data_IF_180337536053
#
_entry.id   IF_180337536053
#
_cell.length_a   1.000
_cell.length_b   1.000
_cell.length_c   1.000
_cell.angle_alpha   90.00
_cell.angle_beta   90.00
_cell.angle_gamma   90.00
#
_symmetry.space_group_name_H-M   'P 1'
#
loop_
_entity.id
_entity.type
_entity.pdbx_description
1 polymer ?
#
# COMPACT_ATOMS: atom_id res chain seq x y z
N UNK A 1 61.13 -8.97 -78.17
CA UNK A 1 62.18 -10.08 -77.28
C UNK A 1 63.13 -9.87 -76.67
N UNK A 2 63.74 -10.71 -77.95
CA UNK A 2 65.13 -10.90 -77.72
C UNK A 2 66.81 -9.92 -77.15
N UNK A 3 66.29 -8.74 -77.47
CA UNK A 3 67.31 -7.60 -77.16
C UNK A 3 67.07 -6.48 -75.98
N UNK A 4 65.79 -6.90 -75.09
CA UNK A 4 65.84 -6.88 -73.93
C UNK A 4 66.38 -7.75 -73.13
N UNK A 5 66.04 -9.02 -73.39
CA UNK A 5 66.65 -10.11 -72.39
C UNK A 5 67.95 -10.18 -72.37
N UNK A 6 68.87 -9.29 -73.85
CA UNK A 6 69.82 -10.05 -73.97
C UNK A 6 70.87 -9.07 -73.25
N UNK A 7 70.29 -7.59 -73.09
CA UNK A 7 70.80 -6.05 -72.46
C UNK A 7 70.35 -6.52 -71.00
N UNK A 8 69.73 -7.12 -70.53
CA UNK A 8 69.36 -7.63 -69.15
C UNK A 8 70.99 -8.22 -68.68
N UNK A 9 70.86 -9.50 -69.62
CA UNK A 9 72.21 -9.85 -69.22
C UNK A 9 73.38 -9.55 -69.59
N UNK A 10 73.37 -8.65 -70.26
CA UNK A 10 74.40 -7.83 -70.46
C UNK A 10 75.01 -6.93 -69.46
N UNK A 11 73.95 -6.21 -69.17
CA UNK A 11 73.78 -4.86 -67.76
C UNK A 11 73.82 -5.63 -66.53
N UNK A 12 73.22 -6.70 -66.28
CA UNK A 12 72.82 -7.67 -64.83
C UNK A 12 72.71 -8.69 -64.86
N UNK A 13 73.21 -9.62 -65.84
CA UNK A 13 73.33 -10.72 -65.41
C UNK A 13 71.77 -11.76 -65.44
N UNK A 14 71.25 -10.76 -65.77
CA UNK A 14 69.30 -11.77 -66.14
C UNK A 14 68.53 -11.47 -64.55
N UNK A 15 68.96 -10.99 -64.02
CA UNK A 15 68.35 -10.60 -62.85
C UNK A 15 67.79 -9.17 -62.30
N UNK A 16 66.77 -8.76 -62.17
CA UNK A 16 66.70 -7.55 -61.99
C UNK A 16 66.46 -7.09 -61.02
N UNK A 17 66.13 -7.52 -59.64
CA UNK A 17 66.38 -7.80 -58.11
C UNK A 17 67.29 -9.55 -57.70
N UNK A 18 68.41 -8.47 -57.39
CA UNK A 18 69.34 -9.65 -56.66
C UNK A 18 69.18 -9.72 -55.14
N UNK A 19 68.29 -10.77 -55.22
CA UNK A 19 67.70 -11.11 -53.82
C UNK A 19 68.80 -11.15 -52.60
N UNK A 20 68.26 -10.66 -51.49
CA UNK A 20 69.88 -10.39 -50.43
C UNK A 20 70.55 -12.05 -49.91
N UNK A 21 69.21 -13.03 -50.44
CA UNK A 21 69.41 -14.62 -50.35
C UNK A 21 70.66 -15.44 -51.61
N UNK A 22 70.44 -14.48 -52.16
CA UNK A 22 71.27 -14.97 -53.38
C UNK A 22 72.82 -14.91 -53.66
N UNK A 23 73.27 -13.74 -52.30
CA UNK A 23 74.46 -13.93 -52.09
C UNK A 23 75.23 -15.46 -51.09
N UNK A 24 74.06 -15.98 -50.45
CA UNK A 24 74.35 -17.11 -49.75
C UNK A 24 73.92 -18.27 -50.54
N UNK A 25 73.36 -18.52 -51.73
CA UNK A 25 74.10 -19.61 -53.08
C UNK A 25 75.31 -19.54 -53.58
N UNK A 26 76.02 -18.84 -53.62
CA UNK A 26 77.39 -18.80 -54.27
C UNK A 26 78.06 -19.45 -53.67
N UNK A 27 78.53 -20.52 -53.88
CA UNK A 27 79.60 -21.29 -53.29
C UNK A 27 80.75 -21.00 -54.43
N UNK A 28 81.95 -20.90 -53.92
CA UNK A 28 83.03 -20.69 -54.91
C UNK A 28 83.36 -21.87 -55.00
N UNK A 29 83.91 -22.90 -56.06
CA UNK A 29 84.55 -24.04 -55.85
C UNK A 29 86.27 -24.06 -55.92
N UNK A 30 86.62 -25.20 -54.81
CA UNK A 30 87.97 -25.14 -54.77
C UNK A 30 88.76 -25.53 -56.49
N UNK A 31 89.75 -25.14 -56.56
CA UNK A 31 90.48 -25.56 -57.59
C UNK A 31 90.90 -26.55 -57.89
N UNK A 32 90.77 -27.24 -59.24
CA UNK A 32 91.32 -28.36 -58.95
C UNK A 32 92.44 -29.80 -59.02
N UNK A 33 93.28 -28.75 -58.81
CA UNK A 33 94.73 -28.35 -58.83
C UNK A 33 95.16 -29.19 -56.97
N UNK A 34 93.67 -28.37 -56.78
CA UNK A 34 94.15 -28.51 -54.58
C UNK A 34 93.89 -29.98 -54.14
N UNK A 35 92.95 -30.66 -55.43
CA UNK A 35 92.69 -31.95 -54.69
C UNK A 35 93.00 -32.67 -55.56
N UNK A 36 94.15 -32.62 -56.06
CA UNK A 36 95.32 -33.47 -57.07
C UNK A 36 96.16 -33.53 -57.34
N UNK A 37 97.32 -32.40 -56.36
CA UNK A 37 98.47 -32.20 -56.37
C UNK A 37 98.91 -31.94 -55.12
N UNK A 38 100.25 -32.25 -54.65
CA UNK A 38 100.61 -31.55 -53.01
C UNK A 38 101.35 -29.79 -53.15
N UNK A 39 100.84 -29.42 -52.08
CA UNK A 39 101.10 -27.54 -52.29
C UNK A 39 102.61 -27.54 -52.01
N UNK A 40 103.61 -28.44 -52.32
CA UNK A 40 105.26 -28.22 -52.90
C UNK A 40 105.06 -28.37 -54.21
N UNK A 41 104.14 -28.80 -54.72
CA UNK A 41 104.17 -28.85 -56.29
C UNK A 41 103.23 -27.86 -57.37
N UNK A 42 102.66 -27.06 -56.44
CA UNK A 42 102.43 -26.03 -57.21
C UNK A 42 103.25 -24.98 -58.24
N UNK A 43 102.97 -24.80 -59.33
CA UNK A 43 103.53 -24.03 -60.08
C UNK A 43 103.37 -22.43 -59.69
N UNK A 44 103.74 -21.31 -59.59
CA UNK A 44 103.87 -20.21 -59.29
C UNK A 44 102.75 -19.70 -59.81
N UNK A 45 102.12 -19.84 -60.83
CA UNK A 45 100.73 -19.91 -61.68
C UNK A 45 99.42 -20.32 -60.96
N UNK A 46 99.61 -21.89 -60.02
CA UNK A 46 99.14 -21.98 -59.52
C UNK A 46 98.90 -21.78 -58.28
N UNK A 47 99.34 -21.46 -57.69
CA UNK A 47 99.68 -20.70 -56.38
C UNK A 47 99.35 -19.22 -56.20
N UNK A 48 99.37 -18.52 -57.00
CA UNK A 48 98.54 -17.62 -57.79
C UNK A 48 97.07 -17.51 -57.83
N UNK A 49 96.61 -18.43 -58.75
CA UNK A 49 95.33 -18.97 -58.28
C UNK A 49 94.62 -19.63 -57.52
N UNK A 50 95.22 -19.89 -56.49
CA UNK A 50 95.16 -20.38 -54.89
C UNK A 50 94.69 -19.17 -54.22
N UNK A 51 95.74 -18.11 -54.04
CA UNK A 51 95.66 -16.97 -53.49
C UNK A 51 94.12 -16.02 -53.65
N UNK A 52 93.77 -16.08 -55.16
CA UNK A 52 92.99 -15.75 -55.45
C UNK A 52 91.55 -16.50 -55.32
N UNK A 53 91.54 -16.91 -55.32
CA UNK A 53 90.66 -17.96 -55.04
C UNK A 53 90.10 -17.90 -53.14
N UNK A 54 91.34 -17.76 -52.65
CA UNK A 54 90.62 -17.80 -51.11
C UNK A 54 90.53 -16.26 -50.87
N UNK A 55 91.34 -15.01 -51.52
CA UNK A 55 90.18 -14.04 -51.48
C UNK A 55 89.00 -14.00 -52.18
N UNK A 56 88.40 -14.22 -53.02
CA UNK A 56 87.40 -14.07 -53.11
C UNK A 56 86.26 -15.41 -52.51
N UNK A 57 86.59 -16.21 -52.32
CA UNK A 57 86.25 -17.00 -50.68
C UNK A 57 85.77 -15.94 -49.42
N UNK A 58 86.65 -15.22 -49.11
CA UNK A 58 86.85 -14.52 -47.75
C UNK A 58 86.29 -12.90 -48.05
N UNK A 59 86.26 -12.96 -48.96
CA UNK A 59 85.01 -10.96 -49.56
C UNK A 59 83.45 -11.72 -50.04
N UNK A 60 83.65 -13.30 -50.49
CA UNK A 60 82.32 -13.70 -50.60
C UNK A 60 81.57 -14.28 -49.12
N UNK A 61 82.60 -14.64 -48.25
CA UNK A 61 82.19 -14.67 -46.87
C UNK A 61 81.82 -13.70 -45.81
N UNK A 62 82.41 -12.42 -46.22
CA UNK A 62 82.61 -10.93 -45.62
C UNK A 62 81.12 -10.48 -46.23
N UNK A 63 80.41 -10.83 -47.19
CA UNK A 63 79.64 -10.04 -47.91
C UNK A 63 78.07 -10.88 -47.46
N UNK A 64 78.33 -12.12 -47.37
CA UNK A 64 77.69 -13.22 -46.68
C UNK A 64 77.15 -12.61 -45.31
N UNK A 65 78.06 -12.33 -44.45
CA UNK A 65 78.16 -11.78 -43.36
C UNK A 65 77.54 -10.51 -42.75
N UNK A 66 78.35 -9.59 -43.85
CA UNK A 66 77.13 -8.17 -43.87
C UNK A 66 75.59 -8.62 -44.15
N UNK A 67 75.52 -9.18 -45.20
CA UNK A 67 74.08 -9.57 -45.59
C UNK A 67 73.32 -10.30 -44.49
N UNK A 68 73.98 -11.12 -44.00
CA UNK A 68 73.25 -11.80 -42.47
C UNK A 68 73.03 -10.62 -41.32
N UNK A 69 73.86 -9.65 -40.43
CA UNK A 69 73.91 -8.70 -40.01
C UNK A 69 72.63 -8.17 -40.51
N UNK A 70 72.49 -7.03 -41.86
CA UNK A 70 71.73 -6.67 -41.84
C UNK A 70 70.08 -7.01 -42.25
N UNK A 71 70.07 -8.14 -42.71
CA UNK A 71 68.82 -8.87 -42.19
C UNK A 71 68.52 -9.48 -41.03
N UNK A 72 69.47 -9.05 -40.02
CA UNK A 72 69.25 -10.02 -38.67
C UNK A 72 68.57 -8.16 -37.76
N UNK A 73 69.42 -7.29 -38.25
CA UNK A 73 68.96 -5.80 -38.04
C UNK A 73 67.15 -5.73 -37.95
N UNK A 74 67.40 -6.00 -39.21
CA UNK A 74 65.94 -5.24 -39.88
C UNK A 74 64.76 -6.68 -39.72
N UNK A 75 65.22 -7.56 -39.41
CA UNK A 75 64.53 -8.33 -38.01
C UNK A 75 63.92 -7.78 -36.61
N UNK A 76 65.24 -7.10 -35.90
CA UNK A 76 65.10 -6.83 -34.36
C UNK A 76 63.84 -5.64 -34.69
N UNK A 77 64.39 -4.18 -35.66
CA UNK A 77 63.82 -3.06 -36.51
C UNK A 77 62.05 -3.65 -35.94
N UNK A 78 61.78 -4.55 -36.87
CA UNK A 78 60.49 -5.16 -37.31
C UNK A 78 59.75 -5.46 -36.16
N UNK A 79 60.55 -6.90 -35.12
CA UNK A 79 60.36 -6.66 -33.97
C UNK A 79 59.74 -5.78 -33.22
N UNK A 80 60.76 -5.16 -33.07
CA UNK A 80 60.43 -3.79 -31.60
C UNK A 80 59.45 -2.83 -32.54
N UNK A 81 59.14 -2.77 -33.98
CA UNK A 81 57.85 -1.98 -34.70
C UNK A 81 56.40 -2.83 -34.05
N UNK A 82 56.30 -3.90 -34.09
CA UNK A 82 55.69 -4.37 -34.12
C UNK A 82 55.48 -4.72 -32.94
N UNK A 83 56.35 -5.03 -31.74
CA UNK A 83 55.96 -4.95 -30.15
C UNK A 83 55.61 -3.59 -29.94
N UNK A 84 55.92 -1.94 -30.58
CA UNK A 84 55.37 -0.86 -30.38
C UNK A 84 53.84 -0.67 -30.63
N UNK A 85 53.73 -1.14 -31.70
CA UNK A 85 52.25 -0.81 -32.15
C UNK A 85 51.20 -1.93 -31.57
N UNK A 86 51.52 -3.00 -31.40
CA UNK A 86 50.84 -4.12 -30.25
C UNK A 86 50.69 -3.25 -28.90
N UNK A 87 51.69 -2.04 -28.09
CA UNK A 87 51.12 -1.53 -27.08
C UNK A 87 50.49 -0.31 -27.12
N UNK A 88 50.59 0.39 -28.01
CA UNK A 88 49.62 1.28 -28.81
C UNK A 88 48.21 1.13 -29.24
N UNK A 89 48.19 0.33 -29.57
CA UNK A 89 46.80 -0.67 -30.16
C UNK A 89 45.84 -0.86 -28.75
N UNK A 90 46.91 -1.85 -27.66
CA UNK A 90 46.28 -1.78 -26.36
C UNK A 90 45.96 -0.64 -25.57
N UNK A 91 46.91 0.13 -25.45
CA UNK A 91 46.50 1.50 -24.91
C UNK A 91 45.53 1.90 -25.08
N UNK A 92 45.01 2.14 -26.37
CA UNK A 92 44.01 2.47 -27.56
C UNK A 92 42.87 1.99 -27.10
N UNK A 93 42.67 0.76 -26.83
CA UNK A 93 41.73 -0.44 -26.50
C UNK A 93 41.20 0.02 -25.06
N UNK A 94 42.12 0.34 -24.20
CA UNK A 94 42.35 -0.13 -22.59
C UNK A 94 41.30 1.80 -22.60
N UNK A 95 41.56 2.95 -23.35
CA UNK A 95 41.28 4.00 -23.26
C UNK A 95 39.86 4.15 -23.79
N UNK A 96 39.55 3.23 -24.94
CA UNK A 96 38.09 3.13 -25.19
C UNK A 96 37.51 2.14 -24.24
N UNK A 97 37.90 0.84 -23.89
CA UNK A 97 37.19 0.22 -22.46
C UNK A 97 36.82 1.15 -21.35
N UNK A 98 37.84 1.84 -21.16
CA UNK A 98 37.37 2.46 -19.91
C UNK A 98 36.28 3.72 -20.10
N UNK A 99 36.33 4.54 -21.48
CA UNK A 99 35.24 5.46 -21.62
C UNK A 99 33.59 4.44 -22.28
N UNK A 100 33.96 3.11 -22.21
CA UNK A 100 32.50 2.82 -22.35
C UNK A 100 32.19 1.97 -21.30
N UNK A 101 33.39 1.87 -20.58
CA UNK A 101 32.62 1.48 -19.05
C UNK A 101 31.99 2.73 -18.74
N UNK A 102 32.78 3.98 -18.40
CA UNK A 102 32.28 5.05 -17.83
C UNK A 102 30.67 5.49 -17.83
N UNK A 103 31.12 5.33 -19.63
CA UNK A 103 29.62 5.66 -20.21
C UNK A 103 28.07 4.94 -19.76
N UNK A 104 28.48 3.88 -19.93
CA UNK A 104 27.38 2.31 -19.27
C UNK A 104 27.16 2.78 -17.95
N UNK A 105 27.93 3.19 -16.87
CA UNK A 105 27.72 3.09 -15.51
C UNK A 105 26.84 4.38 -15.46
N UNK A 106 27.30 5.60 -16.14
CA UNK A 106 26.50 6.71 -16.32
C UNK A 106 25.02 6.49 -16.90
N UNK A 107 24.72 5.68 -17.76
CA UNK A 107 23.70 5.21 -18.56
C UNK A 107 22.76 4.60 -17.33
N UNK A 108 23.28 3.87 -16.77
CA UNK A 108 22.11 3.31 -16.00
C UNK A 108 22.43 3.71 -14.56
N UNK A 109 23.07 4.74 -14.39
CA UNK A 109 22.43 5.96 -13.45
C UNK A 109 21.59 6.63 -13.60
N UNK A 110 21.53 7.01 -14.79
CA UNK A 110 20.03 7.55 -15.34
C UNK A 110 18.82 7.19 -15.11
N UNK A 111 18.81 5.81 -16.09
CA UNK A 111 18.12 4.66 -16.15
C UNK A 111 17.38 4.93 -14.43
N UNK A 112 18.13 4.49 -14.06
CA UNK A 112 17.90 4.25 -12.42
C UNK A 112 17.54 5.54 -11.77
N UNK A 113 17.81 7.05 -12.10
CA UNK A 113 16.98 8.07 -11.55
C UNK A 113 16.04 8.19 -12.28
N UNK A 114 15.68 7.85 -13.05
CA UNK A 114 14.11 8.20 -14.09
C UNK A 114 13.10 7.06 -13.28
N UNK A 115 13.68 6.10 -13.15
CA UNK A 115 13.03 4.96 -12.15
C UNK A 115 12.15 5.66 -11.09
N UNK A 116 13.06 6.23 -10.26
CA UNK A 116 13.12 6.42 -8.69
C UNK A 116 11.63 7.67 -9.18
N UNK A 117 12.31 8.65 -10.18
CA UNK A 117 11.50 9.69 -10.27
C UNK A 117 9.89 9.13 -10.59
N UNK A 118 9.78 8.31 -11.56
CA UNK A 118 8.93 7.81 -12.29
C UNK A 118 7.77 7.22 -10.86
N UNK A 119 8.48 6.44 -9.55
CA UNK A 119 7.77 5.60 -8.71
C UNK A 119 6.92 6.54 -7.98
N UNK A 120 7.82 8.07 -7.44
CA UNK A 120 7.84 8.92 -6.72
C UNK A 120 6.30 9.86 -7.80
N UNK A 121 6.37 9.79 -8.63
CA UNK A 121 5.25 10.43 -9.61
C UNK A 121 4.28 9.65 -9.50
N UNK A 122 4.01 8.25 -9.84
CA UNK A 122 3.20 7.11 -9.06
C UNK A 122 2.48 7.49 -8.28
N UNK A 123 3.86 7.82 -6.98
CA UNK A 123 2.79 7.42 -6.07
C UNK A 123 2.21 8.75 -5.75
N UNK A 124 2.71 10.48 -6.23
CA UNK A 124 1.71 11.43 -6.02
C UNK A 124 0.58 11.07 -6.82
N UNK A 125 0.22 10.59 -7.98
CA UNK A 125 -0.89 10.45 -8.48
C UNK A 125 -1.81 9.75 -7.90
N UNK A 126 -1.36 8.71 -7.60
CA UNK A 126 -2.34 7.75 -6.64
C UNK A 126 -3.15 8.42 -5.22
N UNK A 127 -2.15 9.30 -4.53
CA UNK A 127 -2.46 9.86 -3.58
C UNK A 127 -3.34 11.19 -3.93
N UNK A 128 -3.18 11.79 -4.85
CA UNK A 128 -4.01 12.78 -5.48
C UNK A 128 -5.45 11.95 -6.15
N UNK A 129 -5.67 10.47 -6.69
CA UNK A 129 -6.84 10.38 -6.89
C UNK A 129 -7.45 9.76 -5.66
N UNK A 130 -6.65 9.66 -4.62
CA UNK A 130 -7.30 8.97 -2.88
C UNK A 130 -8.05 10.20 -2.51
N UNK A 131 -6.95 11.57 -2.77
CA UNK A 131 -8.04 12.66 -2.23
C UNK A 131 -9.28 13.41 -3.02
N UNK A 132 -9.21 13.16 -4.62
CA UNK A 132 -10.23 13.50 -5.05
C UNK A 132 -11.39 12.68 -4.65
N UNK A 133 -11.54 11.18 -4.63
CA UNK A 133 -12.65 10.69 -3.68
C UNK A 133 -12.99 10.26 -2.59
N UNK A 134 -12.07 10.72 -1.63
CA UNK A 134 -12.07 11.23 -0.38
C UNK A 134 -12.97 12.61 -0.52
N UNK A 135 -12.35 13.81 -1.18
CA UNK A 135 -13.50 15.01 -1.26
C UNK A 135 -14.99 14.60 -1.78
N UNK A 136 -15.08 13.70 -2.50
CA UNK A 136 -16.64 13.40 -3.53
C UNK A 136 -17.29 12.66 -2.70
N UNK A 137 -16.88 11.67 -1.61
CA UNK A 137 -17.44 11.22 -0.36
C UNK A 137 -17.91 11.98 0.57
N UNK A 138 -17.27 12.83 0.81
CA UNK A 138 -17.16 14.29 2.00
C UNK A 138 -18.84 14.92 1.33
N UNK A 139 -18.87 15.45 -0.21
CA UNK A 139 -19.79 16.41 -0.94
C UNK A 139 -20.44 15.16 -0.47
N UNK A 140 -20.50 14.00 -1.21
CA UNK A 140 -22.21 13.70 -1.17
C UNK A 140 -22.68 13.21 0.34
N UNK A 141 -21.58 12.66 1.24
CA UNK A 141 -22.22 12.52 2.49
C UNK A 141 -23.14 13.91 3.32
N UNK A 142 -22.22 14.99 3.04
CA UNK A 142 -22.44 16.22 3.66
C UNK A 142 -24.43 16.91 2.61
N UNK A 143 -24.25 16.55 1.57
CA UNK A 143 -25.29 16.76 0.70
C UNK A 143 -27.01 15.78 1.24
N UNK A 144 -26.24 14.39 1.87
CA UNK A 144 -27.12 13.66 2.42
C UNK A 144 -27.74 13.95 3.75
N UNK A 145 -26.48 14.33 4.28
CA UNK A 145 -26.79 15.55 5.75
C UNK A 145 -27.70 16.42 5.61
N UNK A 146 -27.65 17.23 4.99
CA UNK A 146 -28.40 18.33 4.28
C UNK A 146 -30.06 17.74 4.49
N UNK A 147 -29.82 16.98 3.16
CA UNK A 147 -31.36 16.25 2.59
C UNK A 147 -32.39 15.67 4.69
N UNK A 148 -31.98 15.39 5.03
CA UNK A 148 -31.80 14.95 6.52
C UNK A 148 -32.57 15.72 7.00
N UNK A 149 -31.42 16.99 8.04
CA UNK A 149 -31.67 17.87 8.54
C UNK A 149 -33.28 18.62 7.92
N UNK A 150 -33.35 18.74 6.43
CA UNK A 150 -33.85 19.56 5.81
C UNK A 150 -35.79 18.87 6.27
N UNK A 151 -35.67 17.40 6.07
CA UNK A 151 -36.84 16.52 6.43
C UNK A 151 -37.10 16.55 8.18
N UNK A 152 -35.97 16.78 8.97
CA UNK A 152 -36.14 16.35 10.30
C UNK A 152 -37.01 18.16 10.21
N UNK A 153 -36.31 18.92 10.19
CA UNK A 153 -36.73 20.46 10.69
C UNK A 153 -37.85 20.70 9.74
N UNK A 154 -38.40 20.03 8.70
CA UNK A 154 -40.03 19.69 8.42
C UNK A 154 -41.38 19.38 9.49
N UNK A 155 -40.99 18.07 9.22
CA UNK A 155 -41.39 17.64 10.94
C UNK A 155 -41.23 18.06 11.91
N UNK A 156 -40.24 18.87 12.48
CA UNK A 156 -40.34 19.54 13.88
C UNK A 156 -41.49 20.70 13.48
N UNK A 157 -41.73 21.79 12.72
CA UNK A 157 -42.67 22.75 12.25
C UNK A 157 -43.74 21.69 12.71
N UNK A 158 -44.31 20.88 11.88
CA UNK A 158 -44.98 19.72 11.64
C UNK A 158 -45.89 19.50 13.47
N UNK A 159 -44.89 18.71 13.97
CA UNK A 159 -45.02 18.97 15.30
C UNK A 159 -45.19 19.80 16.17
N UNK A 160 -45.12 20.90 16.09
CA UNK A 160 -45.02 22.15 17.15
C UNK A 160 -46.56 22.14 16.37
N UNK A 161 -46.87 22.36 15.00
CA UNK A 161 -48.39 22.80 14.87
C UNK A 161 -49.26 22.71 15.28
N UNK A 162 -49.28 20.77 15.06
CA UNK A 162 -49.87 20.37 15.63
C UNK A 162 -50.13 20.03 17.07
N UNK A 163 -48.94 20.29 17.80
CA UNK A 163 -48.98 20.38 19.30
C UNK A 163 -49.93 21.75 19.55
N UNK A 164 -49.45 22.49 19.56
CA UNK A 164 -50.78 24.01 19.53
C UNK A 164 -52.24 23.59 19.38
N UNK A 165 -52.49 23.03 17.92
CA UNK A 165 -53.32 22.74 17.67
C UNK A 165 -54.07 21.66 19.02
N UNK A 166 -53.43 20.35 18.89
CA UNK A 166 -54.39 19.30 19.88
C UNK A 166 -53.82 20.11 21.73
N UNK A 167 -53.40 21.19 21.87
CA UNK A 167 -53.41 21.77 23.63
C UNK A 167 -54.75 22.84 23.42
N UNK A 168 -54.79 23.67 22.08
CA UNK A 168 -55.82 24.32 21.96
C UNK A 168 -57.24 23.74 21.98
N UNK A 169 -57.68 22.45 20.90
CA UNK A 169 -58.71 21.27 21.14
C UNK A 169 -59.13 20.86 22.76
N UNK A 170 -57.86 20.20 23.46
CA UNK A 170 -57.80 20.01 24.83
C UNK A 170 -58.63 21.33 25.54
N UNK A 171 -58.30 22.58 25.48
CA UNK A 171 -58.53 23.57 26.67
C UNK A 171 -60.14 23.85 25.71
N UNK A 172 -60.26 23.65 24.85
CA UNK A 172 -62.10 23.76 24.59
C UNK A 172 -63.26 22.94 24.90
N UNK A 173 -62.22 21.44 24.78
CA UNK A 173 -63.21 19.89 25.68
C UNK A 173 -63.13 20.37 26.99
N UNK A 174 -62.19 20.99 27.68
CA UNK A 174 -62.31 21.19 28.67
C UNK A 174 -63.34 22.65 29.07
N UNK A 175 -63.23 23.45 28.18
CA UNK A 175 -64.29 24.61 28.80
C UNK A 175 -65.91 24.04 28.45
N UNK A 176 -65.67 23.07 26.95
CA UNK A 176 -67.00 22.49 26.79
C UNK A 176 -67.98 21.95 28.14
N UNK A 177 -66.61 21.36 28.64
CA UNK A 177 -67.61 20.38 29.39
C UNK A 177 -68.08 21.18 30.78
N UNK A 178 -66.91 22.21 31.53
CA UNK A 178 -66.76 23.02 32.53
C UNK A 178 -68.65 23.89 32.20
N UNK A 179 -68.77 24.45 30.92
CA UNK A 179 -70.54 25.05 30.46
C UNK A 179 -71.30 23.83 30.55
N UNK A 180 -71.11 22.91 30.38
CA UNK A 180 -72.45 21.47 30.41
C UNK A 180 -73.35 21.84 31.30
N UNK A 181 -73.49 22.32 32.17
CA UNK A 181 -74.49 22.71 33.12
C UNK A 181 -74.91 24.13 32.80
N UNK A 182 -74.24 24.61 32.20
CA UNK A 182 -74.54 26.03 31.66
C UNK A 182 -75.90 26.03 30.76
N UNK A 183 -75.60 24.96 29.72
CA UNK A 183 -76.85 24.48 28.39
C UNK A 183 -77.89 23.75 28.97
N UNK A 184 -77.66 23.95 30.53
CA UNK A 184 -79.35 22.97 30.73
C UNK A 184 -79.71 23.24 31.77
N UNK A 185 -79.92 24.62 32.08
CA UNK A 185 -80.45 25.53 33.21
C UNK A 185 -82.01 25.95 33.39
N UNK A 186 -82.39 25.13 31.76
CA UNK A 186 -83.73 25.08 31.53
C UNK A 186 -84.42 23.52 32.16
N UNK A 187 -83.69 22.86 32.81
CA UNK A 187 -84.01 21.82 32.94
C UNK A 187 -84.13 21.69 34.76
N UNK A 188 -84.76 21.07 35.71
CA UNK A 188 -84.70 20.44 37.21
C UNK A 188 -82.77 20.57 37.75
N UNK A 189 -82.12 20.94 38.34
CA UNK A 189 -81.02 20.78 39.05
C UNK A 189 -80.95 19.13 38.95
N UNK A 190 -81.46 18.41 39.66
CA UNK A 190 -81.78 16.88 39.90
C UNK A 190 -81.07 16.57 38.67
N UNK A 191 -81.73 16.47 37.82
CA UNK A 191 -82.11 16.43 35.77
C UNK A 191 -80.68 16.48 35.46
N UNK A 192 -80.09 17.48 35.56
CA UNK A 192 -79.05 18.45 35.28
C UNK A 192 -77.66 17.59 35.85
N UNK A 193 -77.97 16.94 37.23
CA UNK A 193 -76.76 16.16 38.05
C UNK A 193 -76.91 14.51 36.87
N UNK A 194 -78.04 14.68 36.99
CA UNK A 194 -78.51 12.92 35.91
C UNK A 194 -77.81 13.12 34.62
N UNK A 195 -78.06 13.78 34.06
CA UNK A 195 -77.36 14.55 32.52
C UNK A 195 -75.94 14.25 32.61
N UNK A 196 -75.27 14.94 33.71
CA UNK A 196 -74.00 15.19 33.45
C UNK A 196 -73.31 13.90 34.01
N UNK A 197 -73.83 12.61 34.88
CA UNK A 197 -73.27 11.33 34.76
C UNK A 197 -72.97 10.55 33.83
N UNK A 198 -74.34 10.63 33.07
CA UNK A 198 -74.48 10.28 31.44
C UNK A 198 -73.79 10.71 30.47
N UNK A 199 -73.17 12.10 30.57
CA UNK A 199 -72.19 12.71 29.77
C UNK A 199 -71.01 12.30 29.81
N UNK A 200 -70.31 12.11 31.07
CA UNK A 200 -69.38 11.51 31.61
C UNK A 200 -68.89 9.97 31.67
N UNK A 201 -70.02 9.28 31.10
CA UNK A 201 -70.05 7.87 30.68
C UNK A 201 -69.42 7.44 29.87
N UNK A 202 -68.71 7.20 29.16
CA UNK A 202 -67.88 6.75 28.02
C UNK A 202 -68.53 5.37 27.18
N UNK A 203 -68.69 6.10 25.79
CA UNK A 203 -69.17 4.43 25.01
C UNK A 203 -68.39 2.96 25.44
N UNK A 204 -68.94 2.26 25.73
CA UNK A 204 -68.34 0.60 25.54
C UNK A 204 -67.15 0.45 25.34
N UNK A 205 -67.20 0.65 23.74
CA UNK A 205 -65.78 0.56 22.51
C UNK A 205 -64.72 1.14 23.69
N UNK A 206 -65.19 2.47 24.40
CA UNK A 206 -63.95 2.90 24.86
C UNK A 206 -63.32 2.43 26.44
N UNK A 207 -64.51 1.90 26.78
CA UNK A 207 -64.52 1.53 28.26
C UNK A 207 -63.80 -0.04 28.13
N UNK A 208 -64.23 -0.77 27.59
CA UNK A 208 -63.02 -2.12 27.25
C UNK A 208 -61.69 -1.63 27.03
N UNK A 209 -60.97 -0.52 26.12
CA UNK A 209 -59.78 -0.63 25.91
C UNK A 209 -59.06 0.59 26.52
N UNK A 210 -59.55 0.79 27.88
CA UNK A 210 -59.46 1.47 28.99
C UNK A 210 -58.24 0.27 30.04
N UNK A 211 -58.52 -0.91 29.95
CA UNK A 211 -58.70 -1.79 30.55
C UNK A 211 -57.57 -2.84 29.71
N UNK A 212 -56.97 -2.63 28.79
CA UNK A 212 -56.17 -3.64 27.93
C UNK A 212 -55.67 -2.37 27.58
N UNK A 213 -53.94 -2.54 28.00
CA UNK A 213 -52.68 -1.42 28.33
C UNK A 213 -52.24 -1.49 26.62
N UNK A 214 -52.50 -2.47 25.49
CA UNK A 214 -52.15 -2.47 24.35
C UNK A 214 -52.19 -1.96 23.21
N UNK A 215 -51.38 -1.63 22.58
CA UNK A 215 -51.25 -0.60 20.83
C UNK A 215 -52.11 -1.42 19.87
N UNK A 216 -53.66 -1.23 20.20
CA UNK A 216 -54.67 -1.80 19.41
C UNK A 216 -55.07 -0.52 18.36
N UNK A 217 -54.98 -0.42 17.27
CA UNK A 217 -55.98 0.71 16.49
C UNK A 217 -56.97 1.44 16.92
N UNK A 218 -56.87 2.72 17.31
CA UNK A 218 -58.22 3.52 17.26
C UNK A 218 -59.65 2.85 16.85
N UNK A 219 -60.65 3.04 17.15
CA UNK A 219 -61.69 2.39 16.88
C UNK A 219 -62.48 3.20 15.49
N UNK A 220 -62.59 1.92 14.58
CA UNK A 220 -63.55 2.39 13.35
C UNK A 220 -64.56 3.44 13.65
N UNK A 221 -64.55 4.39 12.65
CA UNK A 221 -65.55 5.43 12.58
C UNK A 221 -67.26 4.52 12.70
N UNK A 222 -67.24 3.12 11.87
CA UNK A 222 -68.24 2.66 12.18
C UNK A 222 -68.64 1.97 14.02
N UNK A 223 -67.76 1.49 14.03
CA UNK A 223 -67.67 0.77 15.57
C UNK A 223 -68.21 1.93 16.91
N UNK A 224 -67.70 3.31 16.41
CA UNK A 224 -67.78 4.30 17.17
C UNK A 224 -69.60 4.40 17.10
N UNK A 225 -69.83 4.63 15.74
CA UNK A 225 -71.16 5.22 15.54
C UNK A 225 -72.00 4.19 16.52
N UNK A 226 -71.99 2.83 15.67
CA UNK A 226 -72.79 1.76 16.81
C UNK A 226 -72.95 1.96 18.24
N UNK A 227 -71.71 2.23 18.53
CA UNK A 227 -71.82 2.60 20.18
C UNK A 227 -72.80 3.65 20.45
N UNK A 228 -72.19 5.04 20.29
CA UNK A 228 -73.03 6.14 20.13
C UNK A 228 -74.43 6.06 19.86
N UNK A 229 -75.16 5.11 18.98
CA UNK A 229 -76.36 5.59 18.72
C UNK A 229 -77.14 4.08 19.73
N UNK A 230 -76.40 3.00 20.39
CA UNK A 230 -76.86 2.16 21.73
C UNK A 230 -76.69 3.02 22.91
N UNK A 231 -76.02 4.27 23.33
CA UNK A 231 -75.98 4.97 24.69
C UNK A 231 -77.22 6.18 24.00
N UNK A 232 -77.14 6.57 23.12
CA UNK A 232 -78.37 7.38 22.61
C UNK A 232 -79.77 6.67 22.61
N UNK A 233 -80.11 5.63 22.51
CA UNK A 233 -81.45 4.97 22.74
C UNK A 233 -82.49 5.51 23.45
N UNK A 234 -83.45 5.67 23.16
CA UNK A 234 -84.71 6.26 23.85
C UNK A 234 -85.25 5.51 25.24
N UNK A 235 -84.37 3.94 25.17
CA UNK A 235 -85.00 3.89 26.64
C UNK A 235 -83.86 4.22 27.49
N UNK A 236 -82.91 4.73 27.23
CA UNK A 236 -81.40 5.43 27.87
C UNK A 236 -81.74 6.88 28.89
N UNK A 237 -83.48 7.51 28.29
CA UNK A 237 -83.55 8.29 28.50
C UNK A 237 -83.99 8.70 30.13
N UNK A 238 -83.56 9.64 31.23
CA UNK A 238 -84.37 9.97 32.36
C UNK A 238 -85.45 10.07 32.34
N UNK A 239 -86.44 9.43 33.59
CA UNK A 239 -87.69 9.76 33.59
C UNK A 239 -87.80 10.74 33.66
N UNK A 240 -89.56 11.40 32.88
CA UNK A 240 -89.63 13.10 33.23
C UNK A 240 -88.89 14.23 32.55
N UNK A 241 -87.92 13.56 31.56
CA UNK A 241 -86.96 14.69 31.35
C UNK A 241 -87.58 14.95 29.50
N UNK A 242 -87.98 16.02 28.78
CA UNK A 242 -88.77 16.20 27.30
C UNK A 242 -87.61 15.66 26.76
N UNK A 243 -88.32 14.87 25.27
CA UNK A 243 -87.39 14.60 24.36
C UNK A 243 -86.77 15.33 23.61
N UNK A 244 -86.84 17.06 23.16
CA UNK A 244 -86.44 17.73 22.99
C UNK A 244 -85.05 18.13 24.00
N UNK A 245 -85.24 17.76 25.00
CA UNK A 245 -83.80 18.43 25.67
C UNK A 245 -83.03 16.86 25.53
N UNK A 246 -83.32 16.01 26.00
CA UNK A 246 -82.95 14.29 25.16
C UNK A 246 -81.57 14.89 23.98
N UNK A 247 -82.59 14.88 22.94
CA UNK A 247 -82.40 15.19 21.82
C UNK A 247 -81.41 16.18 21.62
N UNK A 248 -80.90 17.28 22.46
CA UNK A 248 -79.72 18.32 22.57
C UNK A 248 -78.63 17.75 23.36
N UNK A 249 -78.67 16.87 24.45
CA UNK A 249 -77.92 16.34 25.56
C UNK A 249 -76.93 15.37 24.28
N UNK A 250 -77.39 14.53 23.50
CA UNK A 250 -77.01 13.22 22.44
C UNK A 250 -76.35 14.01 21.81
N UNK A 251 -76.61 15.29 20.85
CA UNK A 251 -75.86 15.82 20.34
C UNK A 251 -74.65 16.14 21.16
N UNK A 252 -74.51 16.93 22.20
CA UNK A 252 -73.56 17.39 23.11
C UNK A 252 -72.57 16.42 23.07
N UNK A 253 -73.10 15.14 23.40
CA UNK A 253 -72.19 14.12 23.79
C UNK A 253 -71.80 13.73 22.70
N UNK A 254 -72.32 13.33 21.45
CA UNK A 254 -71.53 12.88 20.31
C UNK A 254 -70.60 13.96 19.92
N UNK A 255 -70.62 15.29 20.17
CA UNK A 255 -69.71 16.35 19.80
C UNK A 255 -68.37 16.04 20.70
N UNK A 256 -68.84 16.03 22.19
CA UNK A 256 -67.49 15.76 23.14
C UNK A 256 -66.86 14.52 22.44
N UNK A 257 -67.51 13.65 22.43
CA UNK A 257 -66.52 12.10 22.11
C UNK A 257 -65.95 12.10 21.08
N UNK A 258 -66.42 12.86 19.62
CA UNK A 258 -66.12 13.40 18.36
C UNK A 258 -64.43 14.09 18.47
N UNK A 259 -64.90 14.94 20.05
CA UNK A 259 -63.10 16.02 19.86
C UNK A 259 -62.18 15.51 20.91
N UNK A 260 -62.94 14.55 21.54
CA UNK A 260 -61.91 13.64 22.25
C UNK A 260 -61.09 12.68 21.56
N UNK A 261 -61.81 12.03 20.66
CA UNK A 261 -61.07 11.05 19.67
C UNK A 261 -60.44 11.73 19.02
N UNK A 262 -60.50 12.77 18.35
CA UNK A 262 -59.75 13.72 17.61
C UNK A 262 -58.58 14.26 18.16
N UNK A 263 -58.61 14.40 19.54
CA UNK A 263 -57.58 14.80 20.60
C UNK A 263 -56.53 13.61 20.42
N UNK A 264 -57.17 12.38 20.45
CA UNK A 264 -56.97 10.80 20.96
C UNK A 264 -55.95 10.75 19.38
N UNK A 265 -56.36 10.88 18.68
CA UNK A 265 -55.29 10.68 17.31
C UNK A 265 -54.28 11.45 17.05
N UNK A 266 -55.20 12.72 17.03
CA UNK A 266 -53.33 14.08 16.93
C UNK A 266 -52.59 13.96 17.83
N UNK A 267 -52.92 13.05 18.75
CA UNK A 267 -52.00 12.80 19.93
C UNK A 267 -50.66 11.31 19.60
N UNK A 268 -51.59 10.54 18.93
CA UNK A 268 -50.96 9.43 18.36
C UNK A 268 -49.81 9.69 16.99
N UNK A 269 -50.66 10.32 16.28
CA UNK A 269 -49.66 11.34 15.34
C UNK A 269 -48.34 11.74 15.75
N UNK A 270 -48.63 12.86 17.12
CA UNK A 270 -47.47 13.47 17.26
C UNK A 270 -46.38 12.65 17.88
N UNK A 271 -46.58 11.57 18.20
CA UNK A 271 -45.92 10.46 18.83
C UNK A 271 -45.13 9.72 17.55
N UNK A 272 -46.14 9.37 16.82
CA UNK A 272 -45.12 8.83 15.64
C UNK A 272 -44.09 9.76 14.61
N UNK A 273 -44.58 11.26 14.58
CA UNK A 273 -43.85 12.33 14.24
C UNK A 273 -42.75 12.42 14.62
N UNK A 274 -42.76 12.52 16.41
CA UNK A 274 -41.63 12.55 17.25
C UNK A 274 -40.58 11.30 17.04
N UNK A 275 -40.92 9.89 16.58
CA UNK A 275 -40.34 9.24 16.66
C UNK A 275 -39.54 9.05 15.51
N UNK A 276 -40.56 9.74 14.20
CA UNK A 276 -39.34 10.38 12.98
C UNK A 276 -38.45 10.72 12.82
N UNK A 277 -38.79 12.17 14.12
CA UNK A 277 -37.85 12.97 13.71
C UNK A 277 -36.80 12.37 14.68
N UNK A 278 -36.66 11.44 16.31
CA UNK A 278 -35.73 11.28 16.62
C UNK A 278 -33.98 10.15 15.52
N UNK A 279 -35.34 9.29 14.90
CA UNK A 279 -34.52 8.41 14.20
C UNK A 279 -33.68 9.40 12.93
N UNK A 280 -34.48 10.37 13.07
CA UNK A 280 -33.83 11.50 11.77
C UNK A 280 -32.70 12.17 12.49
N UNK A 281 -32.41 12.68 13.39
CA UNK A 281 -31.26 13.27 14.57
C UNK A 281 -30.33 12.21 14.35
N UNK A 282 -31.01 10.76 14.93
CA UNK A 282 -30.10 9.57 14.71
C UNK A 282 -28.57 9.64 13.47
N UNK A 283 -29.77 9.44 12.74
CA UNK A 283 -29.09 9.00 11.21
C UNK A 283 -28.25 10.59 10.86
N UNK A 284 -28.54 11.66 11.00
CA UNK A 284 -27.60 13.71 11.15
C UNK A 284 -27.20 13.26 11.96
N UNK A 285 -26.82 12.54 13.22
CA UNK A 285 -25.74 12.42 13.90
C UNK A 285 -24.52 11.53 13.53
N UNK A 286 -24.96 10.15 12.93
CA UNK A 286 -24.36 9.24 11.85
C UNK A 286 -23.32 9.92 10.77
N UNK A 287 -24.22 10.84 10.35
CA UNK A 287 -23.18 11.46 8.67
C UNK A 287 -22.42 12.29 9.39
N UNK A 288 -22.71 12.96 10.76
CA UNK A 288 -21.46 13.85 10.99
C UNK A 288 -20.98 13.37 11.56
N UNK A 289 -20.76 11.87 12.09
CA UNK A 289 -19.52 11.50 12.80
C UNK A 289 -18.76 11.09 10.88
N UNK A 290 -19.16 10.05 9.95
CA UNK A 290 -18.73 9.92 9.01
C UNK A 290 -17.89 11.55 8.27
N UNK A 291 -18.96 12.52 8.37
CA UNK A 291 -17.75 13.41 7.94
C UNK A 291 -17.13 13.96 8.55
N UNK A 292 -16.41 13.56 10.28
CA UNK A 292 -15.25 13.92 10.68
C UNK A 292 -14.61 13.13 10.21
N UNK A 293 -14.47 11.98 10.56
CA UNK A 293 -13.94 10.82 9.68
C UNK A 293 -13.23 10.79 8.06
N UNK A 294 -13.99 11.56 7.02
CA UNK A 294 -13.45 12.01 6.05
C UNK A 294 -12.46 12.73 5.88
N UNK A 295 -12.71 13.69 7.14
CA UNK A 295 -12.28 15.14 7.14
C UNK A 295 -10.69 14.50 8.06
N UNK A 296 -10.68 13.70 8.80
CA UNK A 296 -9.48 13.42 9.54
C UNK A 296 -8.58 12.50 8.48
N UNK A 297 -9.62 11.57 7.29
CA UNK A 297 -8.51 10.77 6.58
C UNK A 297 -7.75 11.85 5.22
N UNK A 298 -8.57 13.19 5.24
CA UNK A 298 -8.06 13.97 4.36
C UNK A 298 -7.09 14.86 4.87
N UNK A 299 -6.95 15.22 6.52
CA UNK A 299 -5.84 15.54 6.71
C UNK A 299 -4.32 14.40 6.72
N UNK A 300 -4.76 13.57 6.82
CA UNK A 300 -4.04 12.24 7.48
C UNK A 300 -3.15 11.96 5.76
N UNK A 301 -3.66 12.07 4.71
CA UNK A 301 -3.54 11.89 3.03
C UNK A 301 -2.87 13.10 3.12
N UNK A 302 -3.27 14.34 3.17
CA UNK A 302 -2.62 15.81 3.19
C UNK A 302 -0.88 15.69 3.95
N UNK A 303 -1.13 15.11 5.10
CA UNK A 303 0.01 14.90 5.91
C UNK A 303 0.98 13.89 5.12
N UNK A 304 0.67 12.68 4.65
CA UNK A 304 1.46 11.77 4.34
C UNK A 304 1.94 11.99 2.66
N UNK A 305 1.11 12.92 2.23
CA UNK A 305 1.20 14.02 0.53
C UNK A 305 3.07 14.62 0.60
N UNK A 306 2.47 15.47 1.94
CA UNK A 306 3.09 16.23 2.59
C UNK A 306 4.86 16.05 2.93
N UNK A 307 5.05 14.95 3.81
CA UNK A 307 6.22 14.24 3.82
C UNK A 307 6.79 13.72 2.29
N UNK A 308 5.94 12.95 1.46
CA UNK A 308 6.45 12.57 0.41
C UNK A 308 7.14 13.65 -0.47
N UNK A 309 6.17 14.57 -0.63
CA UNK A 309 6.83 16.12 -1.56
C UNK A 309 8.19 16.73 -0.45
N UNK A 310 8.21 16.21 0.50
CA UNK A 310 9.52 16.83 1.27
C UNK A 310 10.91 15.83 1.22
N UNK A 311 10.53 14.73 1.24
CA UNK A 311 11.24 13.49 1.58
C UNK A 311 12.11 13.50 -0.12
N UNK A 312 12.52 14.06 -0.78
CA UNK A 312 12.67 13.20 -2.07
C UNK A 312 13.94 12.41 -1.86
N UNK A 313 14.13 11.63 -2.57
CA UNK A 313 15.25 10.34 -3.00
C UNK A 313 16.39 11.22 -3.94
N UNK A 314 17.55 11.12 -3.32
CA UNK A 314 18.51 11.49 -3.71
C UNK A 314 19.65 10.52 -4.32
N UNK A 315 20.28 10.67 -5.33
CA UNK A 315 21.29 9.28 -5.55
C UNK A 315 22.76 9.88 -5.66
N UNK A 316 23.17 9.44 -4.69
CA UNK A 316 24.58 9.70 -4.14
C UNK A 316 25.34 8.48 -5.10
N UNK A 317 26.50 9.01 -5.59
CA UNK A 317 27.89 7.82 -6.35
C UNK A 317 28.91 7.94 -5.08
N UNK A 318 29.26 6.92 -4.54
CA UNK A 318 30.29 6.45 -3.64
C UNK A 318 31.50 5.71 -4.00
N UNK A 319 32.44 6.16 -3.69
CA UNK A 319 33.58 5.45 -4.20
C UNK A 319 33.69 4.36 -2.98
N UNK A 320 34.38 3.16 -3.98
CA UNK A 320 34.81 1.86 -3.37
C UNK A 320 35.69 2.30 -1.91
N UNK A 321 35.33 1.24 -0.82
CA UNK A 321 35.66 1.91 0.45
C UNK A 321 34.88 2.47 1.19
N UNK A 322 33.85 3.83 0.94
CA UNK A 322 33.42 4.86 2.08
C UNK A 322 32.31 4.09 2.07
N UNK A 323 31.56 2.89 1.43
CA UNK A 323 30.43 2.06 2.15
C UNK A 323 31.13 0.73 2.94
N UNK A 324 30.54 0.54 3.97
CA UNK A 324 30.96 -0.51 5.22
C UNK A 324 29.89 -1.29 5.09
N UNK A 325 29.35 -2.40 4.41
CA UNK A 325 28.13 -3.29 3.76
C UNK A 325 28.82 -4.36 4.60
N UNK A 326 27.69 -5.53 5.19
CA UNK A 326 28.46 -6.91 5.49
C UNK A 326 27.41 -7.11 3.71
N UNK A 327 28.46 -7.00 2.39
CA UNK A 327 27.89 -7.00 1.18
C UNK A 327 27.83 -8.56 1.25
N UNK A 328 26.78 -9.27 0.73
CA UNK A 328 26.36 -10.60 0.38
C UNK A 328 26.41 -10.48 -0.85
N UNK A 329 27.39 -10.98 -1.58
CA UNK A 329 26.89 -10.43 -3.52
C UNK A 329 26.26 -10.96 -4.50
N UNK A 330 24.86 -11.98 -3.79
CA UNK A 330 23.87 -12.81 -3.91
C UNK A 330 22.63 -12.00 -3.62
N UNK A 331 22.76 -11.69 -2.59
CA UNK A 331 21.34 -10.84 -1.44
C UNK A 331 20.96 -9.46 -2.10
N UNK A 332 20.15 -9.53 -3.09
CA UNK A 332 19.12 -8.40 -3.60
C UNK A 332 19.26 -7.34 -2.44
N UNK A 333 19.93 -6.29 -2.86
CA UNK A 333 19.95 -4.81 -1.17
C UNK A 333 19.15 -3.93 -1.85
N UNK A 334 17.83 -4.67 -2.10
CA UNK A 334 16.34 -3.76 -2.65
C UNK A 334 15.88 -3.53 -1.10
N UNK A 335 16.40 -2.60 -0.44
CA UNK A 335 15.54 -2.70 1.26
C UNK A 335 16.46 -2.38 2.43
N UNK A 336 17.63 -2.15 2.12
CA UNK A 336 18.74 -2.39 3.24
C UNK A 336 18.71 -0.53 3.78
N UNK A 337 18.44 -0.39 4.66
CA UNK A 337 18.90 1.47 5.08
C UNK A 337 20.30 1.59 5.44
N UNK A 338 20.20 2.36 4.89
CA UNK A 338 21.80 3.27 5.27
C UNK A 338 21.16 4.49 6.07
N UNK A 339 22.51 4.54 7.41
CA UNK A 339 22.39 5.82 8.02
C UNK A 339 23.74 6.53 7.38
N UNK A 340 23.50 7.82 7.16
CA UNK A 340 24.72 8.41 6.48
C UNK A 340 25.40 8.67 7.70
N UNK A 341 26.50 8.66 7.97
CA UNK A 341 27.25 8.92 9.36
C UNK A 341 28.26 9.95 9.18
N UNK A 342 28.92 11.35 9.62
CA UNK A 342 30.22 11.69 9.22
C UNK A 342 31.02 10.62 10.10
N UNK A 343 32.41 10.79 9.31
CA UNK A 343 33.58 9.69 10.28
C UNK A 343 33.98 10.25 11.52
N UNK A 344 33.97 11.27 11.79
CA UNK A 344 33.93 11.85 13.26
C UNK A 344 33.30 11.03 14.38
N UNK A 345 31.86 10.86 13.78
CA UNK A 345 30.68 10.12 14.90
C UNK A 345 31.17 8.40 14.49
N UNK A 346 31.41 7.74 13.55
CA UNK A 346 31.15 6.33 13.02
C UNK A 346 31.85 5.15 14.26
N UNK A 347 32.98 5.92 14.83
CA UNK A 347 33.76 5.57 16.34
C UNK A 347 32.50 5.08 17.17
N UNK A 348 31.84 6.11 17.53
CA UNK A 348 31.38 6.43 18.45
C UNK A 348 29.97 5.68 18.47
N UNK A 349 29.30 5.57 17.16
CA UNK A 349 28.25 5.17 16.27
C UNK A 349 28.48 3.49 16.33
N UNK A 350 29.82 2.64 16.15
CA UNK A 350 29.86 1.59 15.79
C UNK A 350 29.75 1.19 17.58
N UNK A 351 30.40 2.06 18.51
CA UNK A 351 30.61 1.12 19.65
C UNK A 351 29.47 1.18 20.08
N UNK A 352 28.47 2.56 20.20
CA UNK A 352 27.12 2.31 20.53
C UNK A 352 25.67 1.34 19.61
N UNK A 353 26.18 1.15 18.99
CA UNK A 353 25.87 -0.44 17.86
C UNK A 353 26.07 -1.58 18.46
N UNK A 354 27.10 -1.68 18.50
CA UNK A 354 27.74 -2.80 19.10
C UNK A 354 27.43 -3.00 20.42
N UNK A 355 27.16 -2.50 20.97
CA UNK A 355 26.98 -2.42 22.63
C UNK A 355 25.39 -2.70 22.97
N UNK A 356 24.61 -1.63 21.54
CA UNK A 356 23.06 -2.48 21.55
C UNK A 356 23.14 -3.70 21.48
N UNK A 357 23.58 -4.11 20.20
CA UNK A 357 23.76 -5.98 20.02
C UNK A 357 24.32 -6.26 20.42
N UNK A 358 24.83 -6.34 21.37
CA UNK A 358 25.57 -6.90 22.64
C UNK A 358 24.33 -7.55 23.91
N UNK A 359 23.48 -6.24 23.76
CA UNK A 359 22.54 -6.53 25.14
C UNK A 359 21.25 -7.01 24.49
N UNK A 360 21.10 -7.00 23.42
CA UNK A 360 20.17 -7.43 22.18
C UNK A 360 20.04 -9.22 22.48
N UNK A 361 21.36 -9.30 22.17
CA UNK A 361 21.92 -10.93 22.28
C UNK A 361 21.91 -11.57 24.10
N UNK A 362 22.13 -10.56 24.74
CA UNK A 362 22.04 -11.03 26.64
C UNK A 362 20.07 -11.45 26.71
N UNK A 363 19.65 -10.60 25.82
CA UNK A 363 18.04 -10.55 26.30
C UNK A 363 17.58 -11.75 25.63
N UNK A 364 17.88 -11.96 24.02
CA UNK A 364 17.64 -13.40 23.40
C UNK A 364 17.83 -14.26 24.38
N UNK A 365 19.32 -14.69 25.20
CA UNK A 365 19.71 -15.53 25.62
C UNK A 365 18.85 -15.64 26.67
N UNK A 366 18.30 -15.04 27.46
CA UNK A 366 18.03 -14.61 28.49
C UNK A 366 16.36 -15.20 28.39
N UNK A 367 15.55 -15.12 27.34
CA UNK A 367 14.61 -14.77 26.81
C UNK A 367 14.54 -16.84 26.60
N UNK A 368 15.27 -16.89 25.78
CA UNK A 368 15.26 -18.85 25.45
C UNK A 368 15.57 -19.46 26.99
N UNK A 369 16.06 -19.14 28.09
CA UNK A 369 16.86 -19.41 29.30
C UNK A 369 15.26 -20.05 29.75
N UNK A 370 14.40 -18.61 29.72
CA UNK A 370 12.70 -18.44 30.58
C UNK A 370 11.65 -19.53 30.10
N UNK A 371 11.80 -19.49 28.11
CA UNK A 371 11.01 -20.05 27.29
C UNK A 371 12.04 -21.98 27.35
N UNK A 372 12.42 -22.25 27.99
CA UNK A 372 13.32 -23.32 27.90
C UNK A 372 12.87 -23.69 29.40
N UNK A 373 12.91 -23.37 30.66
CA UNK A 373 12.07 -23.49 32.02
C UNK A 373 10.71 -23.74 32.38
N UNK A 374 9.83 -23.08 31.65
CA UNK A 374 8.26 -22.47 30.80
C UNK A 374 8.19 -23.94 30.55
N UNK A 375 9.04 -24.37 29.59
CA UNK A 375 8.37 -25.61 28.77
C UNK A 375 8.94 -26.78 30.16
N UNK A 376 9.88 -26.94 30.30
CA UNK A 376 10.27 -27.82 31.43
C UNK A 376 9.21 -27.89 32.25
N UNK A 377 8.68 -26.78 32.90
CA UNK A 377 7.79 -26.57 34.23
C UNK A 377 6.42 -27.13 33.54
N UNK A 378 6.09 -27.22 32.30
CA UNK A 378 4.82 -27.20 31.82
C UNK A 378 4.86 -28.65 31.49
N UNK A 379 6.13 -29.54 31.00
CA UNK A 379 6.08 -31.22 31.37
C UNK A 379 5.80 -31.63 32.02
N UNK A 380 6.69 -30.67 33.44
CA UNK A 380 6.09 -31.65 34.94
C UNK A 380 4.75 -31.68 35.47
N UNK A 381 4.04 -30.31 35.28
CA UNK A 381 2.68 -30.28 35.52
C UNK A 381 1.61 -31.25 34.43
N UNK A 382 2.24 -31.74 33.54
CA UNK A 382 1.61 -32.87 32.51
C UNK A 382 1.92 -34.16 32.56
N UNK A 383 3.34 -34.22 33.32
CA UNK A 383 3.38 -35.53 33.79
C UNK A 383 2.91 -35.98 35.37
N UNK A 384 2.40 -34.82 35.95
CA UNK A 384 2.04 -34.68 37.37
C UNK A 384 0.72 -35.33 37.14
N UNK A 385 -0.24 -34.10 36.10
CA UNK A 385 -1.49 -34.31 36.24
C UNK A 385 -1.63 -36.36 35.22
N UNK A 386 -1.05 -36.85 34.64
CA UNK A 386 -1.01 -38.10 34.43
C UNK A 386 -0.79 -39.25 35.46
N UNK A 387 0.07 -38.35 36.90
CA UNK A 387 0.72 -39.55 37.69
C UNK A 387 -0.98 -39.54 38.87
N UNK A 388 -1.37 -38.55 38.56
CA UNK A 388 -2.98 -37.98 39.51
C UNK A 388 -3.81 -38.89 38.60
N UNK A 389 -3.77 -38.82 37.51
CA UNK A 389 -4.97 -39.51 36.73
C UNK A 389 -4.94 -41.29 36.57
N UNK A 390 -3.59 -41.46 37.06
CA UNK A 390 -2.98 -43.34 37.07
C UNK A 390 -2.77 -43.77 38.31
N UNK A 391 -3.38 -42.70 39.41
CA UNK A 391 -3.19 -42.51 41.13
C UNK A 391 -4.49 -43.50 41.44
N UNK A 392 -4.34 -44.76 41.97
CA UNK A 392 -5.56 -46.04 41.61
C UNK A 392 -4.64 -45.87 43.14
N UNK A 393 -5.94 -45.65 44.56
CA UNK A 393 -6.19 -45.44 45.84
C UNK A 393 -5.69 -46.88 45.97
N UNK A 394 -4.60 -47.41 47.17
CA UNK A 394 -4.24 -48.57 47.53
C UNK A 394 -5.48 -49.28 48.00
N UNK A 395 -5.17 -51.19 47.91
CA UNK A 395 -6.39 -51.43 48.83
C UNK A 395 -7.22 -51.42 49.71
N UNK A 396 -6.29 -51.17 50.78
CA UNK A 396 -6.49 -50.27 52.17
C UNK A 396 -7.03 -49.18 52.63
N UNK A 397 -6.69 -48.32 51.40
CA UNK A 397 -7.07 -47.26 51.04
C UNK A 397 -9.17 -47.05 50.64
N UNK A 398 -8.73 -47.50 50.02
CA UNK A 398 -10.31 -48.34 49.31
C UNK A 398 -11.31 -48.89 50.01
N UNK A 399 -10.60 -49.31 51.29
CA UNK A 399 -11.44 -50.47 52.70
C UNK A 399 -11.56 -49.57 53.73
N UNK A 400 -11.17 -48.40 53.97
CA UNK A 400 -11.06 -46.95 54.67
C UNK A 400 -12.47 -46.20 54.09
N UNK A 401 -12.87 -45.94 53.04
CA UNK A 401 -13.77 -45.31 52.56
C UNK A 401 -15.31 -45.80 52.60
N UNK A 402 -14.95 -47.56 52.50
CA UNK A 402 -15.71 -48.05 52.46
C UNK A 402 -17.10 -47.76 53.83
N UNK A 403 -16.16 -47.69 54.92
CA UNK A 403 -16.31 -47.74 56.60
C UNK A 403 -17.18 -46.21 56.89
N UNK A 404 -17.39 -44.77 56.01
CA UNK A 404 -17.65 -44.08 56.41
C UNK A 404 -19.02 -44.05 55.96
#
# INVERSE_FOLDING_TARGET
>A
SDNKERALHEMMDGVIEKQKRDIFKVEIRQPEFVLTKSDADWTEEEKQRYREHEEKTRETNQEKEKCRQSLEAEIKQLQKSSQNAARKFDEALMKLFKKKFLFTAAIYQEELRIYYLMDSLFTEDKMRNQEQELKLQHERTLAHKNKCCEVVNRYQREVERLREESEHMIKNNKASEKDFKKEFKDVSHHLVDVLYKLFNHRPRVQQMRAQTENREPLPSPVQMQTAMEELDAPGNMPKGLKPSVWRRFCQMRRKNVETELKIKTTISTLAEMQAVIVKGKDKEKAFQGGLKKLSEALKSLHKERNKHLLNTTVQVRLKQGQVVSHFNRTADSTGTNFILCDRSDLATVKIAFTECLRNTRKQIVQLQWEHKVLNKKAEYLKDNEKDIKTFQLSKEQKEMNVIS
#
